data_IF_312459988509
#
_entry.id   IF_312459988509
#
_cell.length_a   1.000
_cell.length_b   1.000
_cell.length_c   1.000
_cell.angle_alpha   90.00
_cell.angle_beta   90.00
_cell.angle_gamma   90.00
#
_symmetry.space_group_name_H-M   'P 1'
#
loop_
_entity.id
_entity.type
_entity.pdbx_description
1 polymer ?
#
# COMPACT_ATOMS: atom_id res chain seq x y z
N UNK A 1 -22.20 66.58 16.41
CA UNK A 1 -23.19 65.72 16.91
C UNK A 1 -22.54 64.53 16.80
N UNK A 2 -23.43 64.09 18.69
CA UNK A 2 -22.91 63.33 19.48
C UNK A 2 -24.08 62.10 19.24
N UNK A 3 -23.92 60.68 19.27
CA UNK A 3 -24.99 59.60 19.06
C UNK A 3 -24.65 58.83 20.24
N UNK A 4 -25.78 58.92 21.59
CA UNK A 4 -25.42 58.06 22.39
C UNK A 4 -25.46 56.44 22.22
N UNK A 5 -23.95 56.01 23.49
CA UNK A 5 -24.51 54.21 23.69
C UNK A 5 -25.59 54.23 24.22
N UNK A 6 -26.67 53.26 23.66
CA UNK A 6 -27.19 52.46 24.30
C UNK A 6 -26.62 51.58 24.72
N UNK A 7 -26.79 51.24 26.54
CA UNK A 7 -25.88 50.19 27.16
C UNK A 7 -27.12 48.70 27.17
N UNK A 8 -27.15 47.90 26.78
CA UNK A 8 -28.11 46.60 26.66
C UNK A 8 -27.54 45.97 28.00
N UNK A 9 -28.62 45.81 29.00
CA UNK A 9 -28.45 44.85 29.98
C UNK A 9 -28.61 43.64 29.79
N UNK A 10 -27.67 43.16 29.49
CA UNK A 10 -27.90 41.28 29.67
C UNK A 10 -28.70 40.72 30.63
N UNK A 11 -30.19 40.03 30.76
CA UNK A 11 -30.31 38.99 31.84
C UNK A 11 -29.69 37.90 31.64
N UNK A 12 -28.89 37.97 32.77
CA UNK A 12 -28.37 36.24 33.02
C UNK A 12 -29.39 35.72 33.01
N UNK A 13 -29.65 34.38 32.40
CA UNK A 13 -30.38 33.30 32.52
C UNK A 13 -29.13 32.37 32.97
N UNK A 14 -29.62 31.81 33.66
CA UNK A 14 -28.30 30.40 34.30
C UNK A 14 -28.58 29.63 33.50
N UNK A 15 -27.61 29.32 32.11
CA UNK A 15 -27.27 28.35 31.75
C UNK A 15 -27.74 27.12 32.07
N UNK A 16 -28.60 26.25 32.73
CA UNK A 16 -28.35 25.28 33.33
C UNK A 16 -27.97 23.80 32.57
N UNK A 17 -26.33 23.81 32.04
CA UNK A 17 -26.48 22.35 30.84
C UNK A 17 -26.85 21.16 31.37
N UNK A 18 -27.65 20.71 31.20
CA UNK A 18 -28.29 19.62 31.27
C UNK A 18 -27.08 18.17 30.76
N UNK A 19 -26.94 17.24 31.56
CA UNK A 19 -26.09 16.50 31.30
C UNK A 19 -26.84 15.26 30.82
N UNK A 20 -26.51 15.28 29.29
CA UNK A 20 -27.40 14.05 28.69
C UNK A 20 -26.86 12.74 28.90
N UNK A 21 -27.06 11.52 29.35
CA UNK A 21 -26.04 10.76 29.79
C UNK A 21 -25.61 10.03 28.53
N UNK A 22 -24.56 9.79 28.44
CA UNK A 22 -23.27 8.52 27.84
C UNK A 22 -24.03 7.35 27.86
N UNK A 23 -24.53 7.16 26.53
CA UNK A 23 -25.07 6.21 26.25
C UNK A 23 -23.83 5.33 25.82
N UNK A 24 -23.65 3.88 26.39
CA UNK A 24 -23.16 2.58 25.87
C UNK A 24 -23.32 2.50 24.59
N UNK A 25 -22.27 1.74 24.14
CA UNK A 25 -22.30 1.69 22.17
C UNK A 25 -23.43 0.30 22.17
N UNK A 26 -24.53 0.22 21.34
CA UNK A 26 -24.90 -0.83 20.95
C UNK A 26 -24.36 -2.02 20.70
N UNK A 27 -25.11 -2.99 20.23
CA UNK A 27 -24.00 -4.24 19.75
C UNK A 27 -23.70 -4.46 18.63
N UNK A 28 -24.47 -4.01 17.70
CA UNK A 28 -24.58 -3.31 16.42
C UNK A 28 -23.92 -2.44 15.65
N UNK A 29 -23.57 -1.49 16.46
CA UNK A 29 -22.54 -0.42 16.62
C UNK A 29 -21.65 -0.87 16.28
N UNK A 30 -21.34 -1.50 17.36
CA UNK A 30 -19.83 -2.34 17.80
C UNK A 30 -19.45 -3.63 17.21
N UNK A 31 -20.00 -4.19 16.37
CA UNK A 31 -20.46 -4.96 15.29
C UNK A 31 -19.16 -4.43 14.09
N UNK A 32 -19.90 -3.01 13.52
CA UNK A 32 -19.49 -2.24 12.62
C UNK A 32 -18.06 -2.18 13.14
N UNK A 33 -18.02 -1.07 14.41
CA UNK A 33 -16.76 -0.29 14.77
C UNK A 33 -15.63 -2.02 14.66
N UNK A 34 -15.79 -3.21 15.36
CA UNK A 34 -14.56 -3.93 15.48
C UNK A 34 -14.46 -4.52 13.95
N UNK A 35 -15.33 -4.74 13.01
CA UNK A 35 -15.15 -5.11 11.52
C UNK A 35 -14.25 -4.04 10.68
N UNK A 36 -14.64 -2.85 11.03
CA UNK A 36 -13.83 -1.33 10.36
C UNK A 36 -12.31 -1.25 10.90
N UNK A 37 -11.96 -1.59 12.74
CA UNK A 37 -11.25 -1.54 13.13
C UNK A 37 -10.05 -2.33 12.56
N UNK A 38 -10.18 -4.10 12.19
CA UNK A 38 -9.45 -4.86 11.24
C UNK A 38 -8.78 -5.19 10.20
N UNK A 39 -10.01 -4.77 9.45
CA UNK A 39 -10.47 -4.00 8.14
C UNK A 39 -8.48 -2.51 8.05
N UNK A 40 -8.76 -1.95 8.91
CA UNK A 40 -7.85 -0.84 8.92
C UNK A 40 -6.66 -1.62 9.23
N UNK A 41 -6.56 -2.43 10.12
CA UNK A 41 -4.94 -3.01 10.38
C UNK A 41 -4.36 -3.89 9.38
N UNK A 42 -5.61 -4.48 8.85
CA UNK A 42 -5.15 -4.83 7.43
C UNK A 42 -4.85 -4.08 6.52
N UNK A 43 -4.98 -2.68 6.22
CA UNK A 43 -4.36 -1.50 5.69
C UNK A 43 -3.06 -1.20 6.40
N UNK A 44 -3.13 -1.21 7.49
CA UNK A 44 -1.69 -0.66 7.79
C UNK A 44 -0.60 -1.96 7.59
N UNK A 45 -1.00 -3.34 7.94
CA UNK A 45 -0.04 -3.72 7.24
C UNK A 45 0.48 -4.16 5.86
N UNK A 46 -0.56 -4.27 5.06
CA UNK A 46 -0.18 -4.36 3.44
C UNK A 46 0.48 -3.10 3.13
N UNK A 47 0.35 -1.78 3.62
CA UNK A 47 0.96 -0.51 3.13
C UNK A 47 2.11 -1.00 3.54
N UNK A 48 2.72 -1.49 4.77
CA UNK A 48 3.95 -1.60 5.69
C UNK A 48 3.63 -0.30 6.56
N UNK A 49 2.82 0.41 7.01
CA UNK A 49 3.12 1.49 7.84
C UNK A 49 3.92 1.40 9.20
N UNK A 50 3.85 -0.25 9.89
CA UNK A 50 4.06 -0.58 11.03
C UNK A 50 3.93 -0.36 11.98
N UNK A 51 1.99 0.57 12.46
CA UNK A 51 1.36 0.68 13.72
C UNK A 51 1.11 -0.59 14.70
N UNK A 52 1.77 -0.27 15.72
CA UNK A 52 1.43 -1.62 16.74
C UNK A 52 0.63 -1.07 18.09
N UNK A 53 0.62 -1.69 18.72
CA UNK A 53 -0.41 -1.99 20.01
C UNK A 53 -1.74 -2.11 19.86
N UNK A 54 -2.73 -1.57 21.36
CA UNK A 54 -4.29 -2.28 21.26
C UNK A 54 -5.35 -1.70 20.01
N UNK A 55 -4.78 -0.21 19.54
CA UNK A 55 -5.05 0.24 18.50
C UNK A 55 -5.13 -0.17 17.24
N UNK A 56 -4.21 -1.11 16.98
CA UNK A 56 -3.80 -1.96 15.85
C UNK A 56 -3.44 -3.66 15.78
N UNK A 57 -4.62 -3.73 16.71
CA UNK A 57 -4.97 -5.27 16.51
C UNK A 57 -5.70 -5.86 15.58
N UNK A 58 -5.44 -7.38 15.00
CA UNK A 58 -6.19 -8.24 13.98
C UNK A 58 -7.41 -8.76 14.79
N UNK A 59 -7.42 -8.52 15.93
CA UNK A 59 -8.29 -9.26 16.93
C UNK A 59 -9.95 -8.91 16.52
N UNK A 60 -11.30 -9.11 15.66
CA UNK A 60 -12.34 -8.50 16.53
C UNK A 60 -12.88 -8.59 17.49
N UNK A 61 -12.26 -9.80 18.56
CA UNK A 61 -13.08 -9.71 19.40
C UNK A 61 -12.46 -8.59 20.38
N UNK A 62 -11.67 -8.52 20.40
CA UNK A 62 -10.81 -7.35 21.36
C UNK A 62 -11.53 -5.76 20.77
N UNK A 63 -11.69 -5.43 19.81
CA UNK A 63 -12.42 -4.31 19.30
C UNK A 63 -13.24 -4.23 19.60
N UNK A 64 -14.55 -5.08 19.61
CA UNK A 64 -15.94 -5.63 19.78
C UNK A 64 -15.72 -5.40 21.84
N UNK A 65 -15.09 -6.33 22.31
CA UNK A 65 -15.27 -5.84 23.78
C UNK A 65 -14.79 -4.75 23.73
N UNK A 66 -13.76 -3.47 23.66
CA UNK A 66 -13.74 -2.77 24.25
C UNK A 66 -14.66 -1.34 23.60
N UNK A 67 -15.51 -1.63 22.77
CA UNK A 67 -16.38 -0.76 22.16
C UNK A 67 -17.40 -1.16 23.03
N UNK A 68 -17.87 -1.87 23.91
CA UNK A 68 -19.47 -2.25 24.41
C UNK A 68 -19.14 -1.54 26.05
N UNK A 69 -17.51 -1.30 25.83
CA UNK A 69 -17.52 -0.51 27.46
C UNK A 69 -16.97 1.05 27.03
N UNK A 70 -17.14 1.38 25.62
CA UNK A 70 -16.96 3.08 24.93
C UNK A 70 -18.34 3.60 24.58
N UNK A 71 -17.89 5.00 24.89
CA UNK A 71 -19.53 5.38 24.22
C UNK A 71 -19.09 5.45 23.06
N UNK A 72 -20.09 5.79 21.79
CA UNK A 72 -20.29 6.06 20.93
C UNK A 72 -19.49 6.91 20.08
N UNK A 73 -19.46 8.03 20.72
CA UNK A 73 -18.48 9.17 20.05
C UNK A 73 -17.09 8.95 20.55
N UNK A 74 -16.67 8.24 21.44
CA UNK A 74 -15.00 7.86 21.85
C UNK A 74 -14.50 6.31 20.62
N UNK A 75 -15.86 5.17 20.52
CA UNK A 75 -15.14 5.00 19.08
C UNK A 75 -15.56 5.20 17.96
N UNK A 76 -16.28 5.96 17.81
CA UNK A 76 -15.79 7.26 16.39
C UNK A 76 -14.50 7.91 16.64
N UNK A 77 -14.14 8.84 17.39
CA UNK A 77 -13.21 9.03 17.26
C UNK A 77 -11.61 8.32 17.43
N UNK A 78 -12.04 7.13 18.05
CA UNK A 78 -10.82 5.88 17.92
C UNK A 78 -10.24 5.15 16.41
N UNK A 79 -11.82 5.28 15.60
CA UNK A 79 -12.01 4.80 14.08
C UNK A 79 -11.20 6.44 13.65
N UNK A 80 -11.30 7.50 13.70
CA UNK A 80 -10.74 8.54 12.81
C UNK A 80 -9.54 9.12 12.95
N UNK A 81 -8.70 8.32 14.70
CA UNK A 81 -7.36 8.18 14.55
C UNK A 81 -6.62 7.34 14.01
N UNK A 82 -7.72 6.10 13.73
CA UNK A 82 -7.05 5.33 12.74
C UNK A 82 -6.49 5.75 11.43
N UNK A 83 -7.73 6.66 10.77
CA UNK A 83 -7.90 7.14 9.70
C UNK A 83 -6.68 7.99 9.28
N UNK A 84 -6.67 9.02 10.04
CA UNK A 84 -5.42 9.91 10.35
C UNK A 84 -4.36 8.88 10.06
N UNK A 85 -4.35 8.08 10.88
CA UNK A 85 -2.12 7.56 10.53
C UNK A 85 -2.28 6.67 9.75
N UNK A 86 -3.38 5.88 8.93
CA UNK A 86 -3.32 5.72 7.91
C UNK A 86 -3.10 6.60 6.71
N UNK A 87 -3.69 7.68 6.60
CA UNK A 87 -3.59 8.74 5.77
C UNK A 87 -2.14 9.45 5.75
N UNK A 88 -1.40 9.69 7.19
CA UNK A 88 0.00 10.14 7.23
C UNK A 88 1.00 8.36 6.82
N UNK A 89 0.56 7.68 6.71
CA UNK A 89 1.25 6.53 6.05
C UNK A 89 2.05 6.68 4.39
N UNK A 90 3.14 7.54 4.47
CA UNK A 90 3.45 7.32 3.06
C UNK A 90 4.19 6.33 2.83
N UNK A 91 4.07 5.26 3.65
CA UNK A 91 4.71 3.86 2.65
C UNK A 91 4.23 3.52 1.31
N UNK A 92 5.37 3.26 0.92
CA UNK A 92 5.43 3.41 -0.73
C UNK A 92 4.40 2.07 -1.17
N UNK A 93 3.57 2.34 -1.73
CA UNK A 93 2.53 0.95 -2.76
C UNK A 93 2.79 0.41 -3.56
N UNK A 94 2.47 -0.80 -3.73
CA UNK A 94 3.27 -1.44 -4.43
C UNK A 94 3.90 -0.84 -5.55
N UNK A 95 5.40 -1.01 -5.91
CA UNK A 95 6.34 0.22 -6.64
C UNK A 95 6.18 -0.87 -7.92
N UNK A 96 6.04 -0.31 -8.98
CA UNK A 96 6.00 -0.93 -10.28
C UNK A 96 7.15 0.54 -11.32
N UNK A 97 7.94 -0.51 -12.19
CA UNK A 97 8.62 -0.08 -13.10
C UNK A 97 8.81 -1.08 -14.12
N UNK A 98 8.46 -0.35 -15.18
CA UNK A 98 8.57 -1.11 -16.38
C UNK A 98 9.85 -0.71 -16.99
N UNK A 99 10.86 -1.42 -18.03
CA UNK A 99 12.03 -1.56 -18.80
C UNK A 99 12.21 -2.16 -20.01
N UNK A 100 11.63 -1.07 -20.77
CA UNK A 100 11.53 -1.25 -22.48
C UNK A 100 13.21 -2.08 -22.55
N UNK A 101 12.53 -2.29 -23.93
CA UNK A 101 14.31 -3.48 -23.83
C UNK A 101 15.39 -3.79 -23.12
N UNK A 102 14.69 -4.39 -21.83
CA UNK A 102 16.01 -4.18 -20.98
C UNK A 102 17.26 -5.01 -21.33
N UNK A 103 18.42 -4.24 -20.77
CA UNK A 103 19.61 -5.01 -20.96
C UNK A 103 20.57 -5.17 -19.76
N UNK A 104 21.46 -5.87 -19.89
CA UNK A 104 22.35 -6.51 -19.05
C UNK A 104 23.87 -5.74 -19.32
N UNK A 105 24.46 -5.05 -18.60
CA UNK A 105 25.93 -4.76 -19.29
C UNK A 105 25.84 -3.94 -20.50
N UNK A 106 25.22 -3.53 -20.97
CA UNK A 106 24.75 -2.47 -22.21
C UNK A 106 24.57 -3.50 -23.37
N UNK A 107 24.22 -4.67 -23.00
CA UNK A 107 23.56 -5.77 -24.32
C UNK A 107 22.44 -6.42 -23.51
N UNK A 108 21.38 -6.35 -25.10
CA UNK A 108 19.75 -6.86 -24.34
C UNK A 108 20.00 -8.19 -23.38
N UNK A 109 18.67 -8.05 -22.72
CA UNK A 109 18.55 -9.48 -21.86
C UNK A 109 18.27 -10.44 -22.59
N UNK A 110 18.63 -11.79 -22.52
CA UNK A 110 18.33 -12.71 -23.27
C UNK A 110 17.12 -13.29 -22.88
N UNK A 111 16.08 -13.77 -23.57
CA UNK A 111 14.75 -14.66 -22.88
C UNK A 111 15.04 -15.31 -21.73
N UNK A 112 15.94 -16.12 -22.26
CA UNK A 112 16.58 -17.51 -21.25
C UNK A 112 17.26 -17.05 -19.72
N UNK A 113 17.22 -17.57 -18.29
CA UNK A 113 17.53 -17.13 -17.62
C UNK A 113 19.18 -17.91 -17.67
N UNK A 114 19.24 -18.92 -17.67
CA UNK A 114 20.33 -19.83 -18.08
C UNK A 114 20.53 -20.49 -19.56
N UNK A 115 21.69 -20.64 -19.87
CA UNK A 115 21.97 -21.42 -21.30
C UNK A 115 20.53 -22.12 -21.96
N UNK A 116 19.92 -21.38 -22.95
CA UNK A 116 18.72 -21.99 -23.16
C UNK A 116 17.49 -22.59 -22.41
N UNK A 117 17.50 -22.44 -21.04
CA UNK A 117 16.58 -22.99 -20.36
C UNK A 117 16.02 -22.12 -19.04
N UNK A 118 15.17 -21.65 -18.49
CA UNK A 118 14.48 -21.48 -17.35
C UNK A 118 13.96 -19.83 -17.95
N UNK A 119 13.28 -20.21 -19.53
CA UNK A 119 12.89 -18.73 -20.02
C UNK A 119 11.95 -18.05 -19.72
N UNK A 120 11.82 -16.95 -20.11
CA UNK A 120 10.32 -15.81 -20.00
C UNK A 120 10.55 -15.52 -18.56
N UNK A 121 9.51 -16.20 -17.77
CA UNK A 121 9.42 -15.51 -16.06
C UNK A 121 10.51 -15.95 -15.35
N UNK A 122 11.73 -16.77 -15.24
CA UNK A 122 12.71 -16.84 -13.97
C UNK A 122 13.56 -15.82 -14.91
N UNK A 123 13.97 -15.65 -15.92
CA UNK A 123 14.99 -14.62 -16.71
C UNK A 123 14.26 -13.06 -16.10
N UNK A 124 13.16 -13.16 -16.04
CA UNK A 124 12.19 -11.74 -16.21
C UNK A 124 12.83 -11.56 -14.60
N UNK A 125 12.27 -12.23 -13.76
CA UNK A 125 12.51 -12.32 -12.18
C UNK A 125 14.01 -12.06 -11.64
N UNK A 126 14.82 -12.73 -12.44
CA UNK A 126 15.97 -12.29 -12.28
C UNK A 126 16.64 -11.10 -12.70
N UNK A 127 16.18 -10.52 -13.70
CA UNK A 127 16.19 -8.97 -13.82
C UNK A 127 15.79 -8.07 -13.06
N UNK A 128 14.72 -8.17 -12.65
CA UNK A 128 14.26 -7.47 -11.35
C UNK A 128 14.57 -7.30 -10.24
N UNK A 129 15.36 -8.65 -9.93
CA UNK A 129 16.11 -9.08 -8.47
C UNK A 129 17.40 -7.95 -8.74
N UNK A 130 18.07 -7.88 -10.05
CA UNK A 130 19.01 -7.56 -10.32
C UNK A 130 18.48 -5.57 -10.12
N UNK A 131 17.81 -5.13 -10.32
CA UNK A 131 17.44 -3.79 -10.14
C UNK A 131 17.22 -3.60 -8.81
N UNK A 132 16.49 -4.43 -7.94
CA UNK A 132 16.05 -4.40 -6.56
C UNK A 132 14.77 -4.26 -6.64
N UNK A 133 13.95 -4.90 -7.31
CA UNK A 133 12.44 -5.63 -7.05
C UNK A 133 12.31 -6.71 -6.68
N UNK A 134 11.31 -7.26 -6.30
CA UNK A 134 11.09 -8.74 -5.17
C UNK A 134 11.08 -9.70 -7.04
N UNK A 135 10.11 -8.93 -8.06
CA UNK A 135 9.62 -10.14 -8.99
C UNK A 135 9.34 -9.46 -10.13
N UNK A 136 9.17 -9.77 -11.51
CA UNK A 136 8.56 -9.46 -12.69
C UNK A 136 7.02 -9.79 -12.43
N UNK A 137 5.84 -8.68 -12.90
CA UNK A 137 4.56 -8.83 -13.00
C UNK A 137 4.09 -8.47 -14.31
N UNK A 138 4.59 -8.08 -15.44
CA UNK A 138 4.21 -8.51 -16.64
C UNK A 138 5.71 -8.27 -17.63
N UNK A 139 5.62 -9.44 -18.34
CA UNK A 139 6.99 -9.16 -19.13
C UNK A 139 6.16 -9.62 -20.96
N UNK A 140 6.95 -9.07 -22.54
CA UNK A 140 6.53 -9.81 -23.36
C UNK A 140 8.03 -10.33 -24.23
N UNK A 141 7.80 -11.21 -25.21
CA UNK A 141 8.91 -11.62 -25.40
C UNK A 141 9.04 -11.01 -27.15
N UNK A 142 9.96 -10.80 -27.41
CA UNK A 142 11.09 -9.85 -28.78
C UNK A 142 11.87 -11.29 -29.87
N UNK A 143 10.80 -11.72 -30.54
CA UNK A 143 11.60 -12.86 -31.06
C UNK A 143 12.87 -13.04 -32.10
N UNK A 144 13.65 -13.55 -32.03
CA UNK A 144 14.84 -13.57 -33.41
C UNK A 144 15.26 -12.13 -33.31
N UNK A 145 16.22 -11.36 -32.03
CA UNK A 145 16.88 -10.26 -32.32
C UNK A 145 18.22 -10.63 -31.99
N UNK A 146 18.84 -11.84 -31.79
CA UNK A 146 20.07 -12.04 -31.18
C UNK A 146 20.78 -11.33 -32.61
N UNK A 147 20.48 -12.18 -33.88
CA UNK A 147 21.42 -11.63 -35.09
C UNK A 147 21.43 -10.33 -34.91
N UNK A 148 21.13 -9.44 -34.87
CA UNK A 148 20.83 -7.61 -34.79
C UNK A 148 21.45 -7.55 -33.91
N UNK A 149 21.05 -7.95 -32.33
CA UNK A 149 21.31 -6.70 -31.20
C UNK A 149 21.99 -7.36 -30.31
N UNK A 150 22.54 -9.07 -30.37
CA UNK A 150 22.64 -10.09 -29.51
C UNK A 150 22.15 -9.77 -28.59
N UNK A 151 21.64 -11.16 -27.91
CA UNK A 151 21.51 -10.98 -26.38
C UNK A 151 22.32 -11.87 -24.83
N UNK A 152 22.17 -11.19 -23.72
CA UNK A 152 22.90 -11.77 -22.91
C UNK A 152 22.34 -12.30 -21.92
N UNK A 153 22.63 -13.87 -21.78
CA UNK A 153 22.39 -14.36 -20.38
C UNK A 153 22.22 -13.76 -19.16
N UNK A 154 21.50 -13.66 -17.87
CA UNK A 154 21.70 -12.80 -17.18
C UNK A 154 22.71 -13.49 -16.05
N UNK A 155 22.59 -15.06 -15.77
CA UNK A 155 23.42 -15.84 -15.30
C UNK A 155 24.61 -15.73 -15.50
N UNK A 156 24.95 -16.54 -16.48
CA UNK A 156 26.64 -16.59 -17.17
C UNK A 156 27.25 -16.03 -18.07
N UNK A 157 26.47 -14.68 -18.27
CA UNK A 157 26.93 -13.68 -19.33
C UNK A 157 27.20 -13.92 -20.31
N UNK A 158 27.22 -15.19 -20.97
CA UNK A 158 27.38 -15.53 -22.39
C UNK A 158 26.76 -14.67 -23.18
N UNK A 159 26.51 -14.70 -24.24
CA UNK A 159 26.27 -14.00 -25.76
C UNK A 159 25.82 -14.68 -26.50
N UNK A 160 24.56 -14.60 -27.44
CA UNK A 160 23.25 -15.35 -28.20
C UNK A 160 23.72 -14.38 -29.18
N UNK A 161 24.35 -14.45 -30.19
CA UNK A 161 24.10 -13.67 -31.39
C UNK A 161 23.41 -14.43 -32.37
N UNK A 162 23.10 -15.57 -32.30
CA UNK A 162 22.27 -16.38 -33.63
C UNK A 162 20.85 -15.75 -33.50
N UNK A 163 20.70 -16.31 -34.95
CA UNK A 163 19.23 -15.48 -35.69
C UNK A 163 17.98 -16.23 -34.40
N UNK A 164 17.53 -17.26 -33.74
CA UNK A 164 17.00 -18.32 -32.90
C UNK A 164 16.83 -17.00 -31.56
N UNK A 165 18.10 -16.36 -31.31
CA UNK A 165 17.77 -15.87 -29.63
C UNK A 165 16.92 -14.78 -29.82
N UNK A 166 16.01 -14.93 -28.69
CA UNK A 166 15.14 -14.13 -27.90
C UNK A 166 15.12 -13.34 -27.34
N UNK A 167 14.84 -12.15 -26.64
CA UNK A 167 14.93 -11.08 -25.86
C UNK A 167 13.51 -10.89 -25.29
N UNK A 168 13.59 -9.51 -24.55
CA UNK A 168 12.34 -8.80 -24.52
C UNK A 168 11.89 -7.97 -24.63
N UNK A 169 10.51 -7.64 -24.88
CA UNK A 169 10.06 -6.22 -25.49
C UNK A 169 10.07 -5.41 -24.34
N UNK A 170 9.58 -6.15 -23.11
CA UNK A 170 9.06 -5.08 -21.78
C UNK A 170 9.81 -6.18 -20.79
N UNK A 171 10.08 -5.13 -19.36
CA UNK A 171 9.67 -6.17 -18.19
C UNK A 171 8.91 -5.15 -16.85
N UNK A 172 8.04 -5.61 -16.57
CA UNK A 172 7.44 -4.61 -15.18
C UNK A 172 8.14 -5.83 -14.37
N UNK A 173 8.25 -4.63 -13.16
CA UNK A 173 9.40 -5.27 -12.12
C UNK A 173 8.26 -4.43 -10.93
N UNK A 174 7.83 -5.36 -9.79
CA UNK A 174 7.48 -4.87 -8.48
C UNK A 174 8.26 -5.21 -7.54
N UNK A 175 8.15 -4.02 -6.73
CA UNK A 175 8.81 -3.95 -5.51
C UNK A 175 8.34 -4.25 -4.13
#
# INVERSE_FOLDING_TARGET
MNLPRSMCLFAAFPLAMAMVPAQAADPAFCTAYANIAVAQQGANTAKGCGFVGPRWQAKFGAHFAWCLTATKSMANHERQARNSQLASCSAPGPQYKTFLKPKIGGVRLDWCRVWAAQCGAPAANAYCQSKGYNHATSFGKANNIGQWTKTRVITSGQICNGPDCDGFTKITCKK
#
